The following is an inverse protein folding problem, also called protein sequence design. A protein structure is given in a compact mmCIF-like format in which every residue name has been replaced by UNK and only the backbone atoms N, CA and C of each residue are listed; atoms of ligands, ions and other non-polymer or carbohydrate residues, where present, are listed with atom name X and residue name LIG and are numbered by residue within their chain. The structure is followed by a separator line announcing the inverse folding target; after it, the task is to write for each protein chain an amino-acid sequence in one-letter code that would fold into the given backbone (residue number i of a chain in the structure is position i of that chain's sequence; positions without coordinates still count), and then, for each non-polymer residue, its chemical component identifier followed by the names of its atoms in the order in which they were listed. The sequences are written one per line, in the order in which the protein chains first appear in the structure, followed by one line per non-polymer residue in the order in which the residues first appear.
data_IF_076885804816
#
_entry.id   IF_076885804816
#
_cell.length_a   1.000
_cell.length_b   1.000
_cell.length_c   1.000
_cell.angle_alpha   90.00
_cell.angle_beta   90.00
_cell.angle_gamma   90.00
#
_symmetry.space_group_name_H-M   'P 1'
#
loop_
_entity.id
_entity.type
_entity.pdbx_description
1 polymer ?
#
# COMPACT_ATOMS: atom_id res chain seq x y z
N UNK A 1 -4.77 37.72 4.52
CA UNK A 1 -5.07 36.80 5.21
C UNK A 1 -5.53 35.37 4.51
N UNK A 2 -4.62 34.76 4.84
CA UNK A 2 -5.06 33.43 4.22
C UNK A 2 -4.08 31.98 5.09
N UNK A 3 -5.08 31.56 6.72
CA UNK A 3 -4.59 30.92 7.63
C UNK A 3 -3.98 29.23 6.45
N UNK A 4 -2.43 29.58 6.85
CA UNK A 4 -2.23 28.01 6.69
C UNK A 4 -2.74 27.30 7.19
N UNK A 5 -3.43 26.27 7.27
CA UNK A 5 -4.15 25.34 7.92
C UNK A 5 -2.98 24.69 8.53
N UNK A 6 -2.62 24.65 9.09
CA UNK A 6 -1.63 23.94 10.08
C UNK A 6 -2.34 21.94 9.90
N UNK A 7 -2.07 21.67 8.89
CA UNK A 7 -2.44 19.92 8.90
C UNK A 7 -1.28 19.27 10.13
N UNK A 8 -1.77 19.12 11.12
CA UNK A 8 -1.51 18.56 12.38
C UNK A 8 -2.07 17.41 11.59
N UNK A 9 -1.66 16.33 11.04
CA UNK A 9 -1.33 14.87 10.71
C UNK A 9 -2.48 14.71 11.76
N UNK A 10 -3.49 13.93 12.14
CA UNK A 10 -4.20 13.73 13.25
C UNK A 10 -3.06 12.67 14.23
N UNK A 11 -2.63 13.62 15.28
CA UNK A 11 -1.65 12.59 16.21
C UNK A 11 -2.69 11.34 16.76
N UNK A 12 -3.30 10.66 15.95
CA UNK A 12 -4.29 9.10 16.60
C UNK A 12 -3.43 8.58 16.46
N UNK A 13 -2.71 7.79 18.17
CA UNK A 13 -1.60 6.86 18.07
C UNK A 13 -2.12 5.83 17.57
N UNK A 14 -0.82 5.31 16.90
CA UNK A 14 -1.24 3.97 15.87
C UNK A 14 -0.92 2.87 17.30
N UNK A 15 -2.42 2.49 17.98
CA UNK A 15 -2.45 1.63 18.57
C UNK A 15 -2.29 0.04 17.99
N UNK A 16 -2.28 -0.85 18.79
CA UNK A 16 -2.00 -2.35 18.19
C UNK A 16 -3.13 -2.56 17.51
N UNK A 17 -4.40 -1.84 18.50
CA UNK A 17 -5.87 -2.83 17.73
C UNK A 17 -5.94 -2.22 16.20
N UNK A 18 -5.74 -0.69 16.25
CA UNK A 18 -5.90 -0.13 15.06
C UNK A 18 -5.14 -1.05 13.39
N UNK A 19 -3.92 -1.09 14.51
CA UNK A 19 -2.86 -1.31 13.14
C UNK A 19 -3.20 -2.80 12.28
N UNK A 20 -4.04 -3.51 13.41
CA UNK A 20 -4.90 -4.88 13.15
C UNK A 20 -6.15 -4.66 12.18
N UNK A 21 -6.90 -3.59 12.64
CA UNK A 21 -8.18 -3.26 12.29
C UNK A 21 -7.98 -2.56 10.65
N UNK A 22 -6.83 -2.29 10.59
CA UNK A 22 -6.48 -1.61 9.08
C UNK A 22 -6.13 -2.65 8.07
N UNK A 23 -5.20 -2.72 8.83
CA UNK A 23 -4.62 -4.84 7.85
C UNK A 23 -5.75 -5.66 7.69
N UNK A 24 -6.60 -6.25 8.28
CA UNK A 24 -7.41 -6.62 8.38
C UNK A 24 -8.67 -5.90 7.33
N UNK A 25 -8.88 -4.87 7.28
CA UNK A 25 -9.86 -3.93 6.66
C UNK A 25 -9.18 -4.19 4.62
N UNK A 26 -7.96 -3.89 4.78
CA UNK A 26 -6.97 -3.44 3.66
C UNK A 26 -6.87 -5.09 3.29
N UNK A 27 -7.18 -6.17 3.74
CA UNK A 27 -6.85 -7.63 3.30
C UNK A 27 -8.36 -7.82 2.74
N UNK A 28 -9.44 -7.55 2.91
CA UNK A 28 -10.41 -7.63 2.28
C UNK A 28 -10.84 -7.26 0.77
N UNK A 29 -9.95 -5.83 0.44
CA UNK A 29 -10.12 -5.30 -0.34
C UNK A 29 -9.57 -6.71 -1.52
N UNK A 30 -9.78 -6.45 -2.84
CA UNK A 30 -9.46 -7.03 -3.80
C UNK A 30 -8.17 -7.09 -4.24
N UNK A 31 -7.19 -7.90 -4.44
CA UNK A 31 -5.78 -7.41 -4.73
C UNK A 31 -5.35 -6.37 -5.68
N UNK A 32 -6.19 -6.18 -7.02
CA UNK A 32 -5.95 -4.93 -8.06
C UNK A 32 -6.34 -3.42 -7.16
N UNK A 33 -6.85 -3.65 -6.44
CA UNK A 33 -7.34 -2.27 -5.66
C UNK A 33 -6.59 -1.90 -4.18
N UNK A 34 -5.93 -2.86 -3.80
CA UNK A 34 -5.16 -2.82 -2.48
C UNK A 34 -4.23 -1.89 -2.08
N UNK A 35 -3.28 -2.22 -2.87
CA UNK A 35 -2.15 -1.62 -3.31
C UNK A 35 -2.93 0.45 -3.28
N UNK A 36 -3.77 0.90 -4.26
CA UNK A 36 -4.18 2.12 -3.62
C UNK A 36 -4.77 2.69 -2.87
N UNK A 37 -5.53 1.72 -1.96
CA UNK A 37 -5.91 1.87 -0.40
C UNK A 37 -5.31 1.60 0.15
N UNK A 38 -3.85 0.99 0.30
CA UNK A 38 -2.61 0.97 0.83
C UNK A 38 -2.01 2.59 0.81
N UNK A 39 -2.22 2.90 -0.24
CA UNK A 39 -1.65 4.32 -0.57
C UNK A 39 -2.45 5.85 0.59
N UNK A 40 -4.27 5.13 -0.21
CA UNK A 40 -4.77 6.00 0.69
C UNK A 40 -4.65 6.15 2.21
N UNK A 41 -4.54 5.12 3.07
CA UNK A 41 -4.54 4.83 4.60
C UNK A 41 -2.62 5.81 5.12
N UNK A 42 -1.56 5.47 3.70
CA UNK A 42 -0.57 6.16 4.13
C UNK A 42 -0.36 7.52 3.87
N UNK A 43 -1.38 8.09 2.64
CA UNK A 43 -1.43 9.25 2.51
C UNK A 43 -2.23 10.08 3.57
N UNK A 44 -3.15 9.44 4.22
CA UNK A 44 -4.20 10.19 5.23
C UNK A 44 -3.82 10.38 6.45
N UNK A 45 -3.33 8.93 7.03
CA UNK A 45 -2.87 8.83 8.55
C UNK A 45 -1.43 8.71 8.74
N UNK A 46 -0.71 9.40 7.80
CA UNK A 46 0.53 8.49 8.16
C UNK A 46 1.72 9.78 7.21
N UNK A 47 1.06 10.82 6.98
CA UNK A 47 1.33 12.18 6.18
C UNK A 47 2.22 11.38 4.71
N UNK A 48 1.88 10.33 4.13
CA UNK A 48 2.39 9.71 2.90
C UNK A 48 3.52 9.12 3.64
N UNK A 49 4.59 9.35 4.04
CA UNK A 49 5.54 8.59 4.83
C UNK A 49 5.78 6.73 4.87
N UNK A 50 6.26 6.66 3.62
CA UNK A 50 6.38 5.11 3.25
C UNK A 50 6.92 4.51 4.46
N UNK A 51 8.36 5.21 5.27
CA UNK A 51 8.83 4.15 6.33
C UNK A 51 7.97 4.26 7.72
N UNK A 52 7.45 4.96 7.87
CA UNK A 52 6.28 4.94 8.95
C UNK A 52 5.12 3.46 8.89
N UNK A 53 5.20 3.52 7.70
CA UNK A 53 3.94 2.22 7.52
C UNK A 53 4.82 1.36 7.70
N UNK A 54 6.09 1.15 7.34
CA UNK A 54 6.81 0.01 7.39
C UNK A 54 6.97 -0.40 8.88
N UNK A 55 6.97 0.58 9.83
CA UNK A 55 7.47 0.66 11.06
C UNK A 55 5.85 0.09 11.77
N UNK A 56 5.00 0.77 10.74
CA UNK A 56 3.37 0.51 11.88
C UNK A 56 2.21 -0.08 11.70
N UNK A 57 2.39 -0.70 10.12
CA UNK A 57 1.49 -2.05 9.81
C UNK A 57 2.69 -2.71 9.07
N UNK A 58 3.51 -2.75 9.17
CA UNK A 58 4.49 -4.13 8.77
C UNK A 58 4.45 -3.94 7.00
N UNK A 59 3.82 -3.18 6.31
CA UNK A 59 3.74 -2.99 4.74
C UNK A 59 5.55 -2.62 4.19
N UNK A 60 5.25 -3.24 3.18
CA UNK A 60 6.68 -2.73 2.11
C UNK A 60 6.70 -1.45 1.96
N UNK A 61 7.61 -1.03 2.03
CA UNK A 61 8.02 0.53 1.34
C UNK A 61 7.53 0.73 0.17
N UNK A 62 8.14 -0.09 -0.54
CA UNK A 62 8.03 0.20 -2.15
C UNK A 62 6.55 -0.07 -2.68
N UNK A 63 5.80 -1.04 -1.86
CA UNK A 63 5.34 -1.22 -2.44
C UNK A 63 3.76 0.01 -1.84
N UNK A 64 3.76 0.72 -0.88
CA UNK A 64 3.11 1.71 -0.23
C UNK A 64 3.51 2.91 -1.16
N UNK A 65 4.91 3.25 -1.55
CA UNK A 65 5.35 4.24 -2.39
C UNK A 65 4.46 4.13 -3.47
N UNK A 66 4.47 3.27 -4.50
CA UNK A 66 3.31 2.95 -5.64
C UNK A 66 1.95 3.17 -5.18
N UNK A 67 1.86 2.45 -4.17
CA UNK A 67 0.18 2.96 -3.82
C UNK A 67 0.17 4.39 -3.47
N UNK A 68 0.50 5.11 -2.86
CA UNK A 68 0.68 6.68 -2.71
C UNK A 68 0.84 7.04 -3.86
N UNK A 69 1.23 6.84 -5.10
CA UNK A 69 1.34 7.43 -6.16
C UNK A 69 0.03 7.55 -6.82
N UNK A 70 -0.26 5.83 -6.84
CA UNK A 70 -1.44 5.69 -7.50
C UNK A 70 -2.76 6.15 -6.82
N UNK A 71 -2.81 6.47 -5.40
CA UNK A 71 -3.76 7.13 -5.14
C UNK A 71 -4.01 8.93 -5.22
N UNK A 72 -2.86 9.36 -5.31
CA UNK A 72 -2.50 10.81 -6.11
C UNK A 72 -2.92 10.90 -7.10
N UNK A 73 -2.74 10.06 -7.73
CA UNK A 73 -2.75 10.19 -9.37
C UNK A 73 -4.17 9.57 -10.28
N UNK A 74 -5.03 8.64 -9.18
CA UNK A 74 -6.02 7.77 -9.74
C UNK A 74 -5.58 6.78 -10.74
N UNK A 75 -4.34 7.28 -10.81
CA UNK A 75 -4.07 5.67 -12.05
C UNK A 75 -3.51 4.37 -11.23
N UNK A 76 -3.87 2.97 -11.66
CA UNK A 76 -3.65 2.25 -11.54
C UNK A 76 -2.74 1.25 -12.13
N UNK A 77 -1.65 1.44 -11.33
CA UNK A 77 -0.91 0.53 -11.71
C UNK A 77 -1.45 -1.36 -12.08
N UNK A 78 -1.46 -1.90 -13.37
CA UNK A 78 -1.85 -3.25 -13.03
C UNK A 78 -0.33 -4.00 -13.50
N UNK A 79 -0.06 -4.64 -12.23
CA UNK A 79 0.41 -5.90 -12.08
C UNK A 79 0.16 -7.72 -12.89
N UNK A 80 -0.24 -7.43 -14.24
CA UNK A 80 -0.16 -8.54 -14.79
C UNK A 80 0.81 -8.91 -15.02
N UNK A 81 0.71 -10.47 -13.98
CA UNK A 81 1.83 -11.45 -14.55
C UNK A 81 1.65 -12.12 -15.49
N UNK A 82 0.44 -12.52 -15.79
CA UNK A 82 -0.49 -13.42 -17.35
C UNK A 82 -0.03 -12.73 -18.58
N UNK A 83 0.10 -11.59 -18.66
CA UNK A 83 0.47 -10.42 -19.98
C UNK A 83 1.93 -10.80 -20.10
N UNK A 84 2.77 -11.14 -18.93
CA UNK A 84 4.42 -11.68 -19.46
C UNK A 84 4.02 -12.53 -20.47
N UNK A 85 3.86 -12.95 -20.45
CA UNK A 85 4.20 -14.11 -21.76
C UNK A 85 5.35 -15.40 -21.10
N UNK A 86 5.81 -15.27 -20.19
CA UNK A 86 6.80 -16.21 -19.85
C UNK A 86 6.06 -17.39 -18.91
N UNK A 87 6.25 -18.53 -18.99
CA UNK A 87 5.66 -19.11 -18.18
C UNK A 87 6.86 -19.28 -17.36
N UNK A 88 6.34 -19.65 -16.36
CA UNK A 88 6.75 -20.17 -14.81
C UNK A 88 8.32 -21.18 -14.97
N UNK A 89 8.96 -20.64 -14.17
CA UNK A 89 10.48 -21.27 -14.40
C UNK A 89 10.03 -22.98 -14.36
N UNK A 90 9.98 -22.89 -13.26
CA UNK A 90 9.42 -24.36 -12.89
C UNK A 90 8.57 -25.19 -14.18
N UNK A 91 7.74 -24.52 -14.77
CA UNK A 91 7.45 -25.08 -16.19
C UNK A 91 8.47 -25.64 -17.31
N UNK A 92 9.79 -24.76 -17.16
CA UNK A 92 10.47 -25.02 -18.07
C UNK A 92 11.83 -25.66 -17.91
N UNK A 93 11.72 -25.87 -16.33
CA UNK A 93 12.73 -26.80 -14.75
C UNK A 93 11.72 -27.24 -14.29
N UNK A 94 11.50 -28.84 -14.51
CA UNK A 94 10.55 -29.72 -13.52
C UNK A 94 11.24 -30.09 -12.39
N UNK A 95 12.49 -29.87 -12.37
CA UNK A 95 13.45 -30.23 -11.04
C UNK A 95 13.58 -29.10 -10.13
N UNK A 96 13.15 -28.06 -10.29
CA UNK A 96 12.87 -26.83 -9.24
C UNK A 96 11.76 -26.89 -8.38
N UNK A 97 10.66 -28.25 -8.26
CA UNK A 97 9.44 -28.23 -7.67
C UNK A 97 9.63 -29.08 -6.58
#
# INVERSE_FOLDING_TARGET
MCEIKEVIAPSVPFTEELSELITRLVKQIPNEYRRQAMGDVVQTLLDGKSRKAEDVLGWNRHTVELGINEFRTGIRCISDVSARGKKKVEEDNPQLL
#
